data_IF_179237100416
#
_entry.id   IF_179237100416
#
_cell.length_a   1.000
_cell.length_b   1.000
_cell.length_c   1.000
_cell.angle_alpha   90.00
_cell.angle_beta   90.00
_cell.angle_gamma   90.00
#
_symmetry.space_group_name_H-M   'P 1'
#
loop_
_entity.id
_entity.type
_entity.pdbx_description
1 polymer ?
#
# COMPACT_ATOMS: atom_id res chain seq x y z
N UNK A 1 9.87 4.80 15.89
CA UNK A 1 10.72 3.47 15.90
C UNK A 1 9.22 2.33 15.07
N UNK A 2 8.09 2.58 15.92
CA UNK A 2 6.94 1.61 15.47
C UNK A 2 5.91 1.97 14.46
N UNK A 3 5.86 3.35 13.86
CA UNK A 3 4.97 3.70 12.64
C UNK A 3 5.82 2.57 11.70
N UNK A 4 7.08 2.84 11.19
CA UNK A 4 7.99 2.25 10.25
C UNK A 4 7.57 0.79 10.04
N UNK A 5 7.49 -0.11 11.13
CA UNK A 5 7.30 -1.06 11.37
C UNK A 5 6.20 -2.20 10.36
N UNK A 6 5.37 -0.90 10.84
CA UNK A 6 3.58 -0.79 10.41
C UNK A 6 3.83 -1.08 8.95
N UNK A 7 4.42 0.19 8.44
CA UNK A 7 4.08 0.56 7.23
C UNK A 7 4.85 -0.65 6.50
N UNK A 8 5.60 -1.08 6.64
CA UNK A 8 6.12 -2.12 6.20
C UNK A 8 5.74 -3.67 6.20
N UNK A 9 4.97 -3.67 7.32
CA UNK A 9 4.70 -5.01 7.39
C UNK A 9 3.09 -5.02 6.56
N UNK A 10 2.45 -3.79 6.44
CA UNK A 10 1.45 -3.88 5.42
C UNK A 10 1.85 -3.75 3.77
N UNK A 11 3.06 -3.37 4.02
CA UNK A 11 4.12 -3.60 2.30
C UNK A 11 3.71 -5.42 1.84
N UNK A 12 4.80 -5.65 2.80
CA UNK A 12 4.92 -7.44 2.73
C UNK A 12 3.52 -7.93 2.52
N UNK A 13 2.88 -7.53 3.39
CA UNK A 13 0.95 -8.26 3.22
C UNK A 13 0.46 -8.09 2.29
N UNK A 14 1.36 -7.26 1.29
CA UNK A 14 0.96 -7.56 -0.12
C UNK A 14 1.35 -8.22 -1.09
N UNK A 15 2.75 -7.50 -1.28
CA UNK A 15 3.71 -7.81 -2.01
C UNK A 15 5.42 -8.75 -1.41
N UNK A 16 4.68 -9.26 -0.07
CA UNK A 16 6.12 -9.91 0.14
C UNK A 16 5.92 -11.42 -0.10
N UNK A 17 6.60 -12.22 -0.15
CA UNK A 17 6.58 -14.17 -0.47
C UNK A 17 7.40 -14.48 0.81
N UNK A 18 6.96 -15.30 1.48
CA UNK A 18 7.16 -16.22 2.46
C UNK A 18 7.29 -17.57 2.28
N UNK A 19 8.63 -18.08 2.18
CA UNK A 19 8.49 -19.46 1.93
C UNK A 19 9.68 -20.22 2.76
N UNK A 20 9.86 -21.47 2.58
CA UNK A 20 11.71 -22.43 2.97
C UNK A 20 11.77 -22.65 2.21
N UNK A 21 13.05 -22.60 2.59
CA UNK A 21 14.26 -22.88 0.96
C UNK A 21 14.83 -24.08 1.75
N UNK A 22 14.53 -25.56 1.19
CA UNK A 22 15.73 -26.75 1.40
C UNK A 22 16.96 -25.93 1.72
N UNK A 23 17.97 -27.02 2.90
CA UNK A 23 19.22 -26.54 2.37
C UNK A 23 20.15 -27.95 2.62
N UNK A 24 21.33 -28.22 1.94
CA UNK A 24 21.97 -29.08 1.76
C UNK A 24 22.49 -29.60 2.89
N UNK A 25 22.49 -29.19 4.34
CA UNK A 25 22.92 -28.97 5.37
C UNK A 25 21.49 -29.40 6.49
N UNK A 26 21.10 -30.44 6.75
CA UNK A 26 20.47 -31.17 8.07
C UNK A 26 19.29 -30.21 7.84
N UNK A 27 17.93 -31.04 8.01
CA UNK A 27 16.50 -30.45 8.38
C UNK A 27 15.68 -29.29 8.55
N UNK A 28 16.50 -28.54 8.49
CA UNK A 28 16.00 -27.54 8.92
C UNK A 28 15.45 -26.44 7.89
N UNK A 29 14.31 -25.71 7.68
CA UNK A 29 14.13 -25.07 6.67
C UNK A 29 14.62 -23.73 6.53
N UNK A 30 15.39 -23.27 5.33
CA UNK A 30 16.03 -22.19 6.01
C UNK A 30 14.28 -20.84 5.19
N UNK A 31 14.48 -20.23 6.36
CA UNK A 31 12.95 -19.01 6.27
C UNK A 31 13.31 -17.83 5.14
N UNK A 32 12.82 -17.74 4.57
CA UNK A 32 12.92 -16.58 2.85
C UNK A 32 12.04 -15.61 2.91
N UNK A 33 12.54 -14.42 3.11
CA UNK A 33 11.16 -13.35 2.66
C UNK A 33 11.87 -12.89 1.09
N UNK A 34 10.36 -13.18 0.04
CA UNK A 34 11.34 -12.52 -1.33
C UNK A 34 10.49 -11.33 -1.47
N UNK A 35 10.38 -9.84 -1.95
CA UNK A 35 9.62 -8.68 -2.21
C UNK A 35 10.49 -8.78 -3.93
N UNK A 36 9.36 -8.64 -4.49
CA UNK A 36 9.77 -8.47 -6.03
C UNK A 36 8.67 -6.87 -6.24
N UNK A 37 9.51 -6.11 -6.96
CA UNK A 37 9.01 -4.68 -7.12
C UNK A 37 9.34 -4.38 -9.20
N UNK A 38 8.51 -3.47 -9.57
CA UNK A 38 8.78 -2.77 -11.42
C UNK A 38 10.31 -1.95 -10.69
N UNK A 39 11.27 -2.20 -11.58
CA UNK A 39 12.42 -0.99 -11.87
C UNK A 39 12.47 0.03 -11.02
N UNK A 40 11.32 1.08 -11.49
CA UNK A 40 11.26 2.51 -11.72
C UNK A 40 10.59 2.46 -9.84
N UNK A 41 10.84 1.41 -8.77
CA UNK A 41 10.30 1.33 -8.09
C UNK A 41 11.50 0.90 -6.91
N UNK A 42 12.61 1.03 -7.67
CA UNK A 42 13.64 0.50 -6.89
C UNK A 42 14.08 1.43 -5.15
N UNK A 43 14.06 2.50 -5.91
CA UNK A 43 13.73 3.55 -4.26
C UNK A 43 13.36 3.28 -3.23
N UNK A 44 11.92 2.65 -3.39
CA UNK A 44 11.44 2.07 -2.17
C UNK A 44 12.18 0.81 -1.63
N UNK A 45 12.07 0.20 -2.55
CA UNK A 45 12.93 -1.35 -1.84
C UNK A 45 14.25 -0.85 -1.47
N UNK A 46 15.29 0.00 -2.00
CA UNK A 46 16.39 0.68 -1.00
C UNK A 46 16.27 1.26 0.40
N UNK A 47 15.08 2.01 0.52
CA UNK A 47 14.68 2.47 1.98
C UNK A 47 14.07 1.36 2.75
N UNK A 48 13.55 0.13 2.20
CA UNK A 48 13.18 -0.89 3.09
C UNK A 48 14.10 -1.88 3.14
N UNK A 49 15.49 -1.81 2.06
CA UNK A 49 17.06 -2.37 3.04
C UNK A 49 17.80 -1.95 4.44
N UNK A 50 17.62 -0.56 4.14
CA UNK A 50 18.02 0.49 4.98
C UNK A 50 17.09 -0.05 6.47
N UNK A 51 16.44 -0.03 6.28
CA UNK A 51 15.19 -0.21 7.60
C UNK A 51 14.83 -1.68 8.14
N UNK A 52 15.58 -2.83 7.15
CA UNK A 52 15.76 -4.03 8.00
C UNK A 52 17.05 -4.27 8.14
N UNK A 53 18.19 -3.14 8.32
CA UNK A 53 19.57 -3.60 7.91
C UNK A 53 20.02 -4.24 7.61
N UNK A 54 19.44 -4.57 6.24
CA UNK A 54 20.11 -5.65 5.19
C UNK A 54 21.43 -5.45 4.71
N UNK A 55 22.41 -5.59 4.40
CA UNK A 55 23.63 -5.56 3.49
C UNK A 55 23.80 -5.97 2.53
N UNK A 56 23.06 -7.29 2.29
CA UNK A 56 23.10 -7.88 0.83
C UNK A 56 22.48 -7.12 -0.25
N UNK A 57 22.81 -7.78 -1.74
CA UNK A 57 22.43 -6.79 -2.93
C UNK A 57 20.88 -7.25 -3.17
N UNK A 58 20.93 -6.08 -4.19
CA UNK A 58 19.26 -6.52 -5.08
C UNK A 58 19.64 -6.85 -6.03
N UNK A 59 18.59 -8.03 -6.44
CA UNK A 59 18.63 -8.18 -7.45
C UNK A 59 17.90 -7.72 -8.60
N UNK A 60 18.97 -7.44 -9.84
CA UNK A 60 17.87 -7.31 -10.67
C UNK A 60 17.79 -7.88 -11.91
N UNK A 61 16.68 -7.91 -12.68
CA UNK A 61 16.46 -8.98 -13.45
C UNK A 61 17.51 -8.62 -14.89
N UNK A 62 17.61 -9.24 -16.15
CA UNK A 62 18.35 -9.29 -16.98
C UNK A 62 17.88 -8.27 -17.63
N UNK A 63 16.60 -7.72 -17.98
CA UNK A 63 15.70 -6.92 -18.52
C UNK A 63 15.55 -5.31 -18.42
N UNK A 64 15.72 -5.38 -16.90
CA UNK A 64 15.82 -4.50 -15.87
C UNK A 64 14.26 -3.96 -15.64
N UNK A 65 13.23 -4.93 -15.58
CA UNK A 65 12.03 -4.90 -15.40
C UNK A 65 11.72 -4.98 -13.88
N UNK A 66 12.57 -5.38 -13.69
CA UNK A 66 12.32 -6.03 -11.91
C UNK A 66 13.14 -5.56 -11.02
N UNK A 67 13.51 -5.76 -9.56
CA UNK A 67 14.21 -5.59 -9.27
C UNK A 67 13.64 -6.22 -7.58
N UNK A 68 14.55 -7.31 -6.81
CA UNK A 68 14.24 -8.18 -5.93
C UNK A 68 14.87 -8.28 -4.54
N UNK A 69 14.32 -7.98 -3.66
CA UNK A 69 15.07 -8.60 -2.74
C UNK A 69 14.89 -9.86 -1.52
N UNK A 70 16.00 -10.41 -1.56
CA UNK A 70 15.43 -11.42 -0.96
C UNK A 70 16.42 -11.68 0.43
N UNK A 71 15.74 -12.15 2.16
CA UNK A 71 16.53 -12.16 3.15
C UNK A 71 16.12 -13.46 3.83
N UNK A 72 17.20 -13.75 4.22
CA UNK A 72 17.02 -15.46 4.69
C UNK A 72 17.34 -15.37 6.37
N UNK A 73 16.19 -15.20 6.64
CA UNK A 73 16.32 -14.80 8.30
C UNK A 73 14.98 -15.33 9.15
N UNK A 74 15.75 -16.68 9.67
CA UNK A 74 14.55 -16.58 10.33
C UNK A 74 13.80 -16.19 11.48
N UNK A 75 14.37 -15.59 12.37
CA UNK A 75 14.07 -14.38 13.05
C UNK A 75 13.11 -13.60 12.47
N UNK A 76 13.39 -12.79 11.68
CA UNK A 76 12.53 -11.54 10.62
C UNK A 76 11.24 -12.53 10.28
N UNK A 77 11.43 -13.22 9.72
CA UNK A 77 10.38 -13.73 9.33
C UNK A 77 9.42 -14.52 10.06
N UNK A 78 9.76 -15.24 11.16
CA UNK A 78 9.10 -15.90 12.57
C UNK A 78 8.12 -14.31 13.12
N UNK A 79 8.70 -13.28 13.60
CA UNK A 79 8.30 -12.30 13.85
C UNK A 79 7.52 -11.29 12.85
N UNK A 80 7.54 -11.58 11.71
CA UNK A 80 6.80 -10.60 10.68
C UNK A 80 4.91 -11.80 10.71
N UNK A 81 5.52 -12.96 10.55
CA UNK A 81 4.14 -14.34 11.08
C UNK A 81 3.63 -14.06 12.08
N UNK A 82 4.63 -13.73 13.02
CA UNK A 82 3.29 -13.96 14.63
C UNK A 82 2.68 -12.91 15.25
N UNK A 83 3.37 -11.90 14.33
CA UNK A 83 2.80 -10.14 14.65
C UNK A 83 1.61 -9.49 14.13
N UNK A 84 1.97 -10.03 12.16
CA UNK A 84 0.56 -9.66 11.56
C UNK A 84 0.42 -10.79 10.71
N UNK A 85 0.10 -11.78 10.94
CA UNK A 85 -0.35 -13.14 10.57
C UNK A 85 -0.13 -13.20 9.13
N UNK A 86 0.75 -12.76 8.35
CA UNK A 86 1.21 -13.08 7.17
C UNK A 86 1.96 -14.51 6.70
N UNK A 87 1.11 -15.06 6.48
CA UNK A 87 1.11 -16.43 6.35
C UNK A 87 1.86 -16.77 4.78
N UNK A 88 3.15 -18.22 4.51
CA UNK A 88 3.11 -18.95 3.06
C UNK A 88 1.92 -18.89 2.17
N UNK A 89 1.75 -18.70 1.24
CA UNK A 89 0.91 -18.72 -0.31
C UNK A 89 -0.29 -18.09 0.32
N UNK A 90 -0.30 -16.91 0.83
CA UNK A 90 -1.33 -16.43 1.50
C UNK A 90 -2.26 -15.28 0.36
N UNK A 91 -1.81 -15.50 -0.78
CA UNK A 91 -2.55 -14.68 -2.20
C UNK A 91 -4.06 -15.10 -1.96
N UNK A 92 -4.67 -15.77 -1.59
CA UNK A 92 -6.11 -15.94 -1.28
C UNK A 92 -7.28 -15.94 0.11
N UNK A 93 -5.86 -15.98 1.54
CA UNK A 93 -6.58 -16.43 2.85
C UNK A 93 -5.28 -15.67 3.46
N UNK A 94 -5.12 -14.32 3.05
CA UNK A 94 -4.59 -13.52 4.14
C UNK A 94 -5.79 -12.74 4.41
N UNK A 95 -5.48 -12.68 6.06
CA UNK A 95 -6.55 -11.74 6.71
C UNK A 95 -5.56 -10.56 7.66
N UNK A 96 -5.79 -9.51 7.49
CA UNK A 96 -5.52 -8.37 8.22
C UNK A 96 -5.22 -8.71 9.54
N UNK A 97 -4.32 -8.64 10.46
CA UNK A 97 -4.39 -9.05 12.14
C UNK A 97 -5.12 -7.90 13.27
N UNK A 98 -6.72 -8.02 13.83
CA UNK A 98 -6.86 -7.27 14.67
C UNK A 98 -6.35 -6.81 15.87
N UNK A 99 -4.93 -7.35 16.11
CA UNK A 99 -4.07 -7.13 16.83
C UNK A 99 -3.48 -5.74 16.81
N UNK A 100 -3.31 -5.06 15.50
CA UNK A 100 -2.74 -3.65 15.11
C UNK A 100 -3.03 -2.57 16.20
N UNK A 101 -2.67 -1.67 16.98
CA UNK A 101 -3.17 -0.85 17.77
C UNK A 101 -3.86 0.48 17.13
N UNK A 102 -4.94 0.62 17.26
CA UNK A 102 -5.65 1.94 16.53
C UNK A 102 -4.91 3.23 16.00
N UNK A 103 -3.80 3.63 16.59
CA UNK A 103 -3.29 4.58 16.52
C UNK A 103 -2.14 4.43 15.18
N UNK A 104 -1.83 3.01 15.12
CA UNK A 104 -0.71 2.36 13.93
C UNK A 104 -1.90 1.56 12.91
N UNK A 105 -3.14 1.24 12.98
CA UNK A 105 -3.51 0.84 11.82
C UNK A 105 -3.18 1.91 10.31
N UNK A 106 -3.10 3.22 10.23
CA UNK A 106 -3.43 3.95 9.54
C UNK A 106 -1.66 3.51 8.31
N UNK A 107 -0.96 3.07 9.16
CA UNK A 107 0.66 2.76 8.53
C UNK A 107 0.71 1.44 8.18
N UNK A 108 0.03 0.33 8.64
CA UNK A 108 -0.44 -0.90 8.42
C UNK A 108 -1.23 -0.66 6.75
N UNK A 109 -2.38 0.20 6.93
CA UNK A 109 -3.27 0.55 5.31
C UNK A 109 -2.59 1.39 4.33
N UNK A 110 -1.52 2.13 5.01
CA UNK A 110 -0.50 3.06 3.97
C UNK A 110 0.09 1.64 3.62
N UNK A 111 0.82 0.62 3.95
CA UNK A 111 1.35 0.13 3.81
C UNK A 111 0.48 -1.68 2.32
N UNK A 112 -0.48 -1.68 3.14
CA UNK A 112 -1.30 -2.38 2.01
C UNK A 112 -1.62 -1.17 0.54
N UNK A 113 -1.26 -0.06 0.50
CA UNK A 113 -1.84 0.66 -0.39
C UNK A 113 -0.51 0.40 -0.87
N UNK A 114 0.22 0.66 -0.42
CA UNK A 114 1.45 0.79 -1.03
C UNK A 114 2.47 -0.77 -2.10
N UNK A 115 1.71 -1.86 -1.44
CA UNK A 115 1.56 -2.96 -2.40
C UNK A 115 0.45 -3.22 -3.39
N UNK A 116 -0.65 -3.40 -3.00
CA UNK A 116 -1.60 -3.66 -4.26
C UNK A 116 -2.67 -2.51 -4.40
N UNK A 117 -2.39 -1.23 -3.64
CA UNK A 117 -3.09 -0.51 -3.51
C UNK A 117 -2.86 0.55 -5.32
N UNK A 118 -3.96 1.35 -5.92
CA UNK A 118 -3.75 2.25 -6.80
C UNK A 118 -4.18 3.51 -6.91
N UNK A 119 -3.38 4.52 -7.35
CA UNK A 119 -4.14 5.67 -7.69
C UNK A 119 -3.66 6.31 -9.13
N UNK A 120 -5.35 6.23 -8.93
CA UNK A 120 -5.51 6.96 -10.70
C UNK A 120 -5.72 8.29 -11.00
N UNK A 121 -5.35 8.56 -12.34
CA UNK A 121 -6.12 10.26 -12.69
C UNK A 121 -6.64 10.09 -13.91
N UNK A 122 -7.79 10.51 -14.06
CA UNK A 122 -8.35 10.58 -15.34
C UNK A 122 -8.84 11.82 -15.76
N UNK A 123 -8.81 11.86 -17.25
CA UNK A 123 -9.55 13.35 -17.60
C UNK A 123 -10.48 13.12 -17.81
N UNK A 124 -11.28 13.55 -17.26
CA UNK A 124 -13.07 13.65 -18.21
C UNK A 124 -13.17 14.41 -18.96
N UNK A 125 -13.03 13.89 -20.39
CA UNK A 125 -14.10 14.62 -21.57
C UNK A 125 -14.88 15.86 -21.38
N UNK A 126 -14.71 16.85 -21.85
CA UNK A 126 -15.24 18.15 -21.43
C UNK A 126 -16.88 18.44 -21.93
N UNK A 127 -17.56 16.79 -21.78
CA UNK A 127 -19.04 16.96 -21.75
C UNK A 127 -19.66 17.54 -20.11
N UNK A 128 -19.58 18.85 -19.91
CA UNK A 128 -20.59 18.43 -18.29
C UNK A 128 -22.04 18.77 -19.10
N UNK A 129 -22.13 17.07 -18.10
CA UNK A 129 -23.39 16.20 -17.65
C UNK A 129 -23.04 16.17 -16.29
N UNK A 130 -24.39 17.26 -15.69
CA UNK A 130 -24.65 17.20 -14.19
C UNK A 130 -24.09 18.21 -13.52
N UNK A 131 -23.25 19.84 -14.04
CA UNK A 131 -22.82 20.52 -12.89
C UNK A 131 -21.29 20.51 -12.37
N UNK A 132 -20.94 19.26 -13.29
CA UNK A 132 -19.20 18.94 -12.72
C UNK A 132 -18.49 19.98 -13.31
N UNK A 133 -17.52 20.84 -12.44
CA UNK A 133 -16.63 21.94 -13.18
C UNK A 133 -15.81 21.25 -14.17
N UNK A 134 -15.64 22.22 -15.46
CA UNK A 134 -15.24 21.72 -16.60
C UNK A 134 -13.48 21.73 -16.31
N UNK A 135 -12.92 20.97 -16.55
CA UNK A 135 -11.03 20.95 -16.69
C UNK A 135 -10.74 20.21 -15.34
N UNK A 136 -11.15 19.61 -14.43
CA UNK A 136 -11.04 19.13 -13.52
C UNK A 136 -10.60 17.70 -13.73
N UNK A 137 -9.63 16.74 -13.31
CA UNK A 137 -9.56 15.05 -13.25
C UNK A 137 -10.00 14.40 -12.25
N UNK A 138 -10.20 13.39 -12.45
CA UNK A 138 -10.93 12.34 -11.65
C UNK A 138 -9.71 11.23 -11.35
N UNK A 139 -9.68 11.52 -9.73
CA UNK A 139 -8.85 10.64 -9.37
C UNK A 139 -9.13 9.72 -8.49
N UNK A 140 -8.84 8.33 -8.21
CA UNK A 140 -9.01 6.88 -7.86
C UNK A 140 -8.22 6.36 -6.93
N UNK A 141 -8.75 5.41 -5.79
CA UNK A 141 -8.20 5.10 -4.64
C UNK A 141 -8.99 3.65 -4.84
N UNK A 142 -8.05 2.37 -5.16
CA UNK A 142 -8.07 1.25 -5.18
C UNK A 142 -7.15 0.22 -4.24
N UNK A 143 -7.81 -1.06 -3.52
CA UNK A 143 -6.91 -1.63 -2.92
C UNK A 143 -7.49 -2.91 -4.05
N UNK A 144 -7.06 -3.77 -3.71
CA UNK A 144 -6.87 -5.43 -4.00
C UNK A 144 -6.43 -5.86 -2.92
N UNK A 145 -6.83 -7.51 -2.96
CA UNK A 145 -6.72 -8.44 -1.87
C UNK A 145 -7.96 -9.04 -1.71
N UNK A 146 -7.76 -9.36 -0.75
CA UNK A 146 -8.76 -11.12 -0.38
C UNK A 146 -10.35 -10.32 0.33
N UNK A 147 -11.04 -10.99 0.45
CA UNK A 147 -12.72 -10.01 0.79
C UNK A 147 -12.16 -9.34 2.23
N UNK A 148 -11.55 -10.40 3.18
CA UNK A 148 -11.16 -9.79 4.54
C UNK A 148 -10.38 -8.76 4.53
N UNK A 149 -9.23 -8.56 3.62
CA UNK A 149 -8.90 -7.75 3.54
C UNK A 149 -9.40 -6.28 3.64
N UNK A 150 -10.36 -6.88 1.81
CA UNK A 150 -11.04 -5.32 1.85
C UNK A 150 -12.16 -4.80 2.17
N UNK A 151 -12.87 -5.76 3.29
CA UNK A 151 -13.48 -5.35 4.67
C UNK A 151 -12.38 -4.54 5.71
N UNK A 152 -11.13 -4.89 6.00
CA UNK A 152 -10.11 -4.20 6.58
C UNK A 152 -10.12 -3.14 6.38
N UNK A 153 -9.89 -2.49 5.09
CA UNK A 153 -9.54 -1.66 4.50
C UNK A 153 -10.76 0.19 4.13
N UNK A 154 -12.23 -1.02 4.37
CA UNK A 154 -13.25 -0.32 4.55
C UNK A 154 -13.51 0.47 5.49
N UNK A 155 -13.80 -0.74 6.65
CA UNK A 155 -13.80 -0.43 8.16
C UNK A 155 -12.89 0.73 8.13
N UNK A 156 -11.46 0.90 8.26
CA UNK A 156 -10.65 1.57 8.35
C UNK A 156 -10.89 2.78 7.98
N UNK A 157 -11.78 3.21 6.39
CA UNK A 157 -11.77 4.18 5.68
C UNK A 157 -13.67 5.19 6.32
N UNK A 158 -14.28 4.42 7.15
CA UNK A 158 -15.90 4.12 7.60
C UNK A 158 -15.93 4.38 5.98
N UNK A 159 -16.27 3.56 5.13
CA UNK A 159 -16.83 3.76 3.69
C UNK A 159 -17.81 2.32 3.92
N UNK A 160 -18.73 2.82 2.87
CA UNK A 160 -20.03 1.86 2.25
C UNK A 160 -19.58 1.48 0.71
N UNK A 161 -18.40 2.02 0.12
CA UNK A 161 -18.50 1.63 -1.20
C UNK A 161 -17.99 -0.05 -1.27
N UNK A 162 -18.93 -0.83 -1.85
CA UNK A 162 -19.00 -1.60 -2.40
C UNK A 162 -17.75 -2.49 -2.92
N UNK A 163 -17.23 -4.02 -2.52
CA UNK A 163 -16.35 -4.33 -3.91
C UNK A 163 -16.75 -4.76 -4.75
N UNK A 164 -15.50 -5.28 -5.58
CA UNK A 164 -15.62 -6.22 -7.21
C UNK A 164 -15.17 -7.20 -7.31
N UNK A 165 -15.37 -8.26 -7.44
CA UNK A 165 -14.67 -9.17 -7.68
C UNK A 165 -13.65 -9.49 -8.94
N UNK A 166 -12.38 -9.95 -8.66
CA UNK A 166 -11.40 -9.17 -10.02
C UNK A 166 -11.37 -9.95 -10.95
N UNK A 167 -12.33 -11.72 -11.08
CA UNK A 167 -11.91 -12.46 -11.99
C UNK A 167 -13.35 -13.16 -11.64
N UNK A 168 -14.22 -14.05 -12.55
CA UNK A 168 -15.15 -14.32 -12.52
C UNK A 168 -14.77 -16.51 -12.33
N UNK A 169 -13.98 -16.38 -10.76
CA UNK A 169 -13.31 -17.89 -10.90
C UNK A 169 -13.13 -18.14 -9.39
N UNK A 170 -12.71 -19.20 -8.42
CA UNK A 170 -12.90 -19.28 -7.15
C UNK A 170 -11.96 -18.68 -6.32
N UNK A 171 -11.24 -17.66 -6.64
CA UNK A 171 -10.11 -16.95 -6.10
C UNK A 171 -10.91 -15.66 -5.59
N UNK A 172 -10.21 -15.84 -3.96
CA UNK A 172 -10.58 -14.95 -3.01
C UNK A 172 -9.55 -13.61 -3.46
N UNK A 173 -9.74 -12.83 -4.86
CA UNK A 173 -9.35 -11.72 -4.95
C UNK A 173 -10.49 -10.43 -5.89
N UNK A 174 -10.11 -9.43 -4.59
CA UNK A 174 -11.37 -8.59 -4.49
C UNK A 174 -10.93 -6.83 -4.88
N UNK A 175 -11.60 -5.78 -5.27
CA UNK A 175 -11.23 -4.70 -5.60
C UNK A 175 -12.22 -3.86 -4.83
N UNK A 176 -11.44 -2.43 -4.06
CA UNK A 176 -12.76 -1.93 -3.45
C UNK A 176 -11.81 -0.41 -4.54
N UNK A 177 -12.97 0.38 -5.27
CA UNK A 177 -12.58 1.70 -5.67
C UNK A 177 -12.96 2.60 -4.82
N UNK A 178 -12.91 3.31 -4.32
CA UNK A 178 -12.40 4.88 -3.97
C UNK A 178 -12.87 6.33 -4.86
N UNK A 179 -13.99 6.76 -4.96
CA UNK A 179 -13.87 7.88 -5.87
C UNK A 179 -14.66 9.05 -5.33
N UNK A 180 -14.62 10.10 -5.97
CA UNK A 180 -14.88 11.60 -5.30
C UNK A 180 -13.96 11.79 -5.18
N UNK A 181 -12.98 13.05 -5.57
CA UNK A 181 -11.35 14.07 -5.22
C UNK A 181 -11.78 14.37 -3.58
N UNK A 182 -12.94 15.41 -3.06
CA UNK A 182 -13.02 15.64 -1.58
C UNK A 182 -13.03 14.30 -0.99
N UNK A 183 -13.57 13.39 -1.02
CA UNK A 183 -13.52 11.86 -0.14
C UNK A 183 -12.34 11.45 -0.27
N UNK A 184 -11.40 11.70 -1.57
CA UNK A 184 -10.02 10.89 -1.46
C UNK A 184 -9.01 11.90 -0.67
N UNK A 185 -9.24 13.31 -1.16
CA UNK A 185 -8.36 14.36 0.02
C UNK A 185 -8.63 13.99 1.11
N UNK A 186 -9.55 13.25 1.74
CA UNK A 186 -9.89 13.07 3.35
C UNK A 186 -9.38 11.75 3.73
N UNK A 187 -9.21 10.39 2.67
CA UNK A 187 -8.46 9.48 2.99
C UNK A 187 -7.20 9.10 2.64
N UNK A 188 -6.86 9.80 2.17
CA UNK A 188 -5.53 10.97 1.77
C UNK A 188 -4.50 10.81 3.09
N UNK A 189 -5.52 12.41 3.57
CA UNK A 189 -4.81 12.95 4.99
C UNK A 189 -4.88 11.92 5.84
N UNK A 190 -5.58 11.09 5.57
CA UNK A 190 -5.69 9.83 6.90
C UNK A 190 -4.35 8.60 7.08
N UNK A 191 -3.79 9.02 5.92
CA UNK A 191 -3.12 7.60 5.19
C UNK A 191 -1.37 8.68 6.07
N UNK A 192 -1.21 9.65 4.86
CA UNK A 192 -0.30 10.32 4.55
C UNK A 192 -0.28 12.04 5.69
N UNK A 193 0.96 11.48 6.48
CA UNK A 193 1.61 12.28 7.51
C UNK A 193 3.65 12.89 7.34
N UNK A 194 3.77 13.54 8.35
CA UNK A 194 5.11 13.70 8.34
C UNK A 194 5.98 12.49 8.52
N UNK A 195 5.35 11.63 9.03
CA UNK A 195 6.11 10.43 9.45
C UNK A 195 6.11 9.65 7.93
N UNK A 196 4.96 9.33 7.62
CA UNK A 196 4.54 8.31 6.51
C UNK A 196 4.90 8.43 4.86
N UNK A 197 5.02 9.67 5.07
CA UNK A 197 5.80 10.44 3.84
C UNK A 197 7.02 9.93 3.67
N UNK A 198 7.78 9.60 4.36
CA UNK A 198 9.07 9.30 4.45
C UNK A 198 9.54 7.66 4.16
N UNK A 199 8.27 7.00 4.35
CA UNK A 199 8.40 5.72 3.85
C UNK A 199 7.51 5.17 2.88
N UNK A 200 6.46 6.03 2.48
CA UNK A 200 5.65 5.85 1.26
C UNK A 200 6.24 5.82 -0.13
N UNK A 201 5.57 4.84 -0.98
CA UNK A 201 5.79 5.01 -2.38
C UNK A 201 5.59 6.25 -2.59
N UNK A 202 6.51 6.65 -3.28
CA UNK A 202 6.73 8.47 -3.66
C UNK A 202 5.84 8.59 -5.38
N UNK A 203 5.65 7.29 -5.79
CA UNK A 203 4.78 7.30 -7.68
C UNK A 203 3.59 7.82 -6.89
N UNK A 204 2.51 6.63 -5.44
CA UNK A 204 1.42 6.93 -4.77
C UNK A 204 1.45 8.47 -4.60
N UNK A 205 2.10 8.83 -3.39
CA UNK A 205 2.27 9.97 -2.86
C UNK A 205 1.96 11.48 -3.47
N UNK A 206 2.67 10.96 -4.94
CA UNK A 206 2.29 12.04 -5.92
C UNK A 206 1.42 12.16 -6.89
N UNK A 207 0.94 11.31 -6.86
CA UNK A 207 -0.63 11.51 -7.54
C UNK A 207 -1.36 12.26 -6.53
N UNK A 208 -1.09 12.11 -4.96
CA UNK A 208 -2.27 12.43 -4.28
C UNK A 208 -1.77 14.32 -3.73
N UNK A 209 -0.39 14.63 -4.48
CA UNK A 209 -0.63 16.16 -4.16
C UNK A 209 -0.84 16.67 -5.48
N UNK A 210 -0.74 15.91 -6.60
CA UNK A 210 -1.22 16.42 -7.89
C UNK A 210 -3.22 16.61 -7.39
N UNK A 211 -3.90 15.60 -6.92
CA UNK A 211 -5.12 15.53 -6.30
C UNK A 211 -5.18 17.07 -5.08
N UNK A 212 -4.36 17.59 -4.38
CA UNK A 212 -4.45 18.31 -3.65
C UNK A 212 -4.11 19.69 -4.23
N UNK A 213 -3.25 20.14 -4.75
CA UNK A 213 -2.89 21.17 -5.74
C UNK A 213 -4.27 21.44 -6.43
N UNK A 214 -4.46 20.63 -7.56
CA UNK A 214 -6.11 21.08 -8.29
C UNK A 214 -6.69 21.36 -7.30
N UNK A 215 -6.95 20.97 -5.48
CA UNK A 215 -7.85 22.20 -5.28
C UNK A 215 -7.46 23.22 -4.35
N UNK A 216 -6.02 23.99 -4.60
CA UNK A 216 -5.18 24.52 -4.07
C UNK A 216 -4.76 23.97 -2.55
N UNK A 217 -4.99 22.97 -2.09
CA UNK A 217 -4.59 22.57 -0.85
C UNK A 217 -3.30 22.26 -0.49
N UNK A 218 -2.67 23.14 0.45
CA UNK A 218 -1.46 23.69 0.82
C UNK A 218 -1.55 22.54 2.12
N UNK A 219 -0.21 21.38 1.98
CA UNK A 219 0.23 21.07 2.73
C UNK A 219 1.38 21.31 3.49
N UNK A 220 1.05 21.83 5.16
CA UNK A 220 2.41 21.96 5.82
C UNK A 220 2.60 21.00 6.72
N UNK A 221 4.06 20.84 7.05
CA UNK A 221 4.49 19.12 7.62
C UNK A 221 3.38 17.98 7.73
N UNK A 222 2.68 18.18 6.60
CA UNK A 222 1.54 16.32 6.86
C UNK A 222 0.61 16.71 7.33
N UNK A 223 0.13 18.32 7.65
CA UNK A 223 -0.84 18.54 8.08
C UNK A 223 -1.81 19.43 6.89
N UNK A 224 -3.25 19.37 6.67
CA UNK A 224 -3.94 20.05 5.64
C UNK A 224 -4.07 21.63 6.54
N UNK A 225 -3.64 22.25 6.04
CA UNK A 225 -3.60 23.67 6.52
C UNK A 225 -5.53 24.17 6.37
N UNK A 226 -5.99 23.95 7.10
CA UNK A 226 -7.40 24.52 6.93
C UNK A 226 -7.61 26.22 5.87
N UNK A 227 -7.42 26.13 4.86
CA UNK A 227 -8.05 27.13 4.17
C UNK A 227 -9.57 26.48 4.21
N UNK A 228 -10.41 27.87 4.58
CA UNK A 228 -11.62 26.92 4.06
C UNK A 228 -12.09 26.60 2.78
N UNK A 229 -12.71 25.71 3.05
CA UNK A 229 -13.17 24.76 1.30
C UNK A 229 -14.03 26.14 0.94
N UNK A 230 -13.30 26.99 -0.21
CA UNK A 230 -13.54 27.86 -0.43
C UNK A 230 -15.04 27.65 -1.33
N UNK A 231 -16.12 27.64 -0.88
CA UNK A 231 -17.16 27.48 -1.71
C UNK A 231 -17.09 26.99 -3.07
N UNK A 232 -17.16 25.45 -2.75
CA UNK A 232 -17.66 24.31 -3.80
C UNK A 232 -18.86 23.40 -3.49
#
# INVERSE_FOLDING_TARGET
MHSRKRVLAGFIAGDGCVFNRRTDRDADYAHVLTIGLSYKDKSHLEKFKEFVDFSGDLYIDKDRTKITITINSRRLVKDIMEKYDITKNKTDTYTPPDKIPSHLKKYFVLGLFDSDGSMTKINRPNKAVNGHVKGLYVFGMSFTGTMETIIYIRNFFGSTVKETKRRENDSNNYTILFQGNIQLIKYGSKLYDKYSKKFCMKRKYKKYCELLEQYNIVVHDGNIMDYELVNL
#
